data_IF_262906172587
#
_entry.id   IF_262906172587
#
_cell.length_a   1.000
_cell.length_b   1.000
_cell.length_c   1.000
_cell.angle_alpha   90.00
_cell.angle_beta   90.00
_cell.angle_gamma   90.00
#
_symmetry.space_group_name_H-M   'P 1'
#
loop_
_entity.id
_entity.type
_entity.pdbx_description
1 polymer ?
#
# COMPACT_ATOMS: atom_id res chain seq x y z
N UNK A 1 14.28 10.73 2.09
CA UNK A 1 14.76 9.37 1.17
C UNK A 1 16.34 9.07 0.68
N UNK A 2 17.06 9.95 0.33
CA UNK A 2 17.82 9.76 -0.40
C UNK A 2 19.20 8.83 0.32
N UNK A 3 19.30 8.61 1.72
CA UNK A 3 19.55 7.70 2.39
C UNK A 3 19.40 6.56 1.79
N UNK A 4 18.23 6.16 1.02
CA UNK A 4 18.43 5.11 0.77
C UNK A 4 18.59 5.21 -0.76
N UNK A 5 19.56 5.26 -1.55
CA UNK A 5 19.95 5.54 -2.97
C UNK A 5 21.45 4.78 -2.75
N UNK A 6 21.04 3.46 -3.59
CA UNK A 6 22.04 2.44 -3.97
C UNK A 6 22.49 1.22 -2.98
N UNK A 7 21.44 1.56 -1.79
CA UNK A 7 20.68 0.15 -1.30
C UNK A 7 19.57 -0.93 -2.10
N UNK A 8 20.21 -1.83 -2.20
CA UNK A 8 18.77 -2.91 -2.60
C UNK A 8 17.64 -2.64 -1.69
N UNK A 9 16.97 -1.81 -2.45
CA UNK A 9 15.49 -1.58 -1.94
C UNK A 9 14.19 -1.89 -2.67
N UNK A 10 13.45 -1.88 -1.86
CA UNK A 10 12.18 -2.11 -3.03
C UNK A 10 11.11 -1.53 -2.76
N UNK A 11 10.66 -0.44 -3.67
CA UNK A 11 9.66 0.13 -3.73
C UNK A 11 8.20 -0.33 -3.51
N UNK A 12 7.54 -0.83 -3.02
CA UNK A 12 5.67 -1.07 -2.68
C UNK A 12 4.74 -0.19 -2.96
N UNK A 13 4.54 0.25 -4.19
CA UNK A 13 2.83 1.15 -4.06
C UNK A 13 1.96 0.49 -3.91
N UNK A 14 0.90 0.78 -3.27
CA UNK A 14 -0.32 0.36 -3.12
C UNK A 14 -0.70 0.88 -4.54
N UNK A 15 -1.53 -0.09 -4.35
CA UNK A 15 -2.53 0.09 -5.79
C UNK A 15 -3.32 0.98 -5.43
N UNK A 16 -3.93 2.06 -6.09
CA UNK A 16 -3.04 2.18 -7.32
C UNK A 16 -2.77 3.01 -7.56
N UNK A 17 -3.09 4.36 -6.83
CA UNK A 17 -2.30 5.97 -6.70
C UNK A 17 -0.67 5.64 -6.46
N UNK A 18 -0.73 4.70 -5.01
CA UNK A 18 0.77 4.70 -4.50
C UNK A 18 1.78 3.90 -5.70
N UNK A 19 1.53 3.19 -6.85
CA UNK A 19 2.39 2.86 -7.52
C UNK A 19 2.88 4.07 -8.94
N UNK A 20 1.36 5.28 -8.80
CA UNK A 20 2.10 6.28 -9.46
C UNK A 20 3.06 7.40 -9.08
N UNK A 21 2.57 7.54 -6.95
CA UNK A 21 3.71 8.13 -6.10
C UNK A 21 5.05 7.40 -6.44
N UNK A 22 5.03 5.57 -6.27
CA UNK A 22 6.17 5.25 -6.12
C UNK A 22 7.35 5.12 -7.13
N UNK A 23 6.35 4.96 -8.18
CA UNK A 23 7.46 5.22 -9.55
C UNK A 23 8.70 6.20 -9.61
N UNK A 24 8.27 7.57 -9.51
CA UNK A 24 9.52 8.26 -9.57
C UNK A 24 10.51 7.92 -8.18
N UNK A 25 9.74 7.80 -7.06
CA UNK A 25 10.50 7.21 -5.98
C UNK A 25 11.86 5.93 -6.21
N UNK A 26 10.82 5.43 -7.06
CA UNK A 26 12.03 4.14 -7.56
C UNK A 26 13.08 4.45 -8.01
N UNK A 27 12.83 5.23 -8.87
CA UNK A 27 13.66 5.80 -9.81
C UNK A 27 14.72 6.80 -9.81
N UNK A 28 14.73 7.66 -8.47
CA UNK A 28 15.50 7.70 -7.64
C UNK A 28 16.33 7.48 -7.43
N UNK A 29 15.79 6.10 -6.61
CA UNK A 29 16.53 5.88 -5.66
C UNK A 29 17.26 4.48 -6.36
N UNK A 30 16.49 4.50 -7.66
CA UNK A 30 18.01 2.98 -8.09
C UNK A 30 16.83 2.02 -7.84
N UNK A 31 15.77 2.31 -7.28
CA UNK A 31 15.20 0.67 -6.63
C UNK A 31 14.28 -0.43 -7.14
N UNK A 32 14.05 -1.18 -7.00
CA UNK A 32 13.24 -1.96 -7.48
C UNK A 32 11.69 -1.30 -7.24
N UNK A 33 10.73 -1.31 -8.36
CA UNK A 33 9.11 -0.82 -7.63
C UNK A 33 8.25 -1.96 -8.21
N UNK A 34 7.32 -2.51 -7.30
CA UNK A 34 6.62 -3.46 -7.53
C UNK A 34 5.00 -3.24 -7.06
N UNK A 35 3.87 -3.83 -7.15
CA UNK A 35 2.67 -3.46 -6.63
C UNK A 35 2.60 -4.08 -5.37
N UNK A 36 1.73 -3.65 -4.55
CA UNK A 36 0.49 -4.52 -3.45
C UNK A 36 -0.18 -4.11 -3.06
N UNK A 37 -1.33 -4.71 -3.53
CA UNK A 37 -2.97 -4.27 -3.68
C UNK A 37 -4.06 -4.91 -2.16
N UNK A 38 -3.62 -4.41 -0.79
CA UNK A 38 -4.24 -4.32 0.00
C UNK A 38 -5.85 -3.63 -0.01
N UNK A 39 -6.56 -4.32 0.15
CA UNK A 39 -7.90 -3.71 0.02
C UNK A 39 -8.96 -3.78 1.33
N UNK A 40 -9.54 -2.56 1.37
CA UNK A 40 -10.56 -2.45 2.16
C UNK A 40 -11.81 -3.76 2.24
N UNK A 41 -12.20 -3.84 3.66
CA UNK A 41 -12.77 -4.69 4.38
C UNK A 41 -14.07 -3.92 3.95
N UNK A 42 -15.21 -3.79 3.15
CA UNK A 42 -16.31 -2.86 3.48
C UNK A 42 -17.23 -3.16 4.01
N UNK A 43 -17.63 -2.06 5.29
CA UNK A 43 -19.08 -2.28 6.19
C UNK A 43 -20.34 -2.51 4.85
N UNK A 44 -21.39 -3.70 5.37
CA UNK A 44 -21.79 -4.17 4.64
C UNK A 44 -23.62 -3.36 4.47
N UNK A 45 -23.00 -2.83 5.27
CA UNK A 45 -24.65 -1.12 5.02
C UNK A 45 -23.68 -0.18 4.08
N UNK A 46 -22.31 0.02 4.36
CA UNK A 46 -21.55 1.25 3.69
C UNK A 46 -20.98 0.61 3.07
N UNK A 47 -20.52 0.47 2.04
CA UNK A 47 -19.46 -0.03 1.02
C UNK A 47 -18.64 1.06 0.55
N UNK A 48 -18.49 2.02 0.93
CA UNK A 48 -17.53 3.00 0.71
C UNK A 48 -16.51 3.29 1.79
N UNK A 49 -16.96 2.71 3.28
CA UNK A 49 -16.20 2.87 4.39
C UNK A 49 -15.57 1.39 4.71
N UNK A 50 -14.56 1.38 4.93
CA UNK A 50 -14.09 -0.14 4.93
C UNK A 50 -13.78 0.01 6.90
N UNK A 51 -14.26 -1.30 7.40
CA UNK A 51 -13.87 -1.80 8.90
C UNK A 51 -12.76 -2.63 9.19
N UNK A 52 -11.78 -2.50 8.02
CA UNK A 52 -10.49 -3.03 8.13
C UNK A 52 -10.03 -3.21 6.70
N UNK A 53 -8.96 -3.86 6.49
CA UNK A 53 -8.56 -4.44 5.07
C UNK A 53 -7.36 -5.58 5.58
N UNK A 54 -7.16 -6.33 3.62
CA UNK A 54 -6.68 -7.41 3.68
C UNK A 54 -5.80 -7.26 2.74
N UNK A 55 -4.93 -8.26 2.88
CA UNK A 55 -3.84 -7.99 1.95
C UNK A 55 -3.72 -9.29 0.95
N UNK A 56 -2.97 -9.79 -0.32
CA UNK A 56 -2.86 -11.31 -1.16
C UNK A 56 -2.66 -12.03 -0.66
N UNK A 57 -2.17 -12.21 0.55
CA UNK A 57 -1.92 -13.52 1.83
C UNK A 57 -2.62 -14.05 2.34
N UNK A 58 -3.74 -12.75 2.47
CA UNK A 58 -4.81 -13.32 3.74
C UNK A 58 -4.28 -12.46 5.06
N UNK A 59 -3.81 -11.71 5.44
CA UNK A 59 -3.14 -10.75 6.15
C UNK A 59 -4.25 -9.46 6.11
N UNK A 60 -5.13 -9.86 7.66
CA UNK A 60 -6.23 -8.92 7.82
C UNK A 60 -5.74 -7.81 9.36
N UNK A 61 -6.13 -6.94 8.97
CA UNK A 61 -6.07 -5.51 9.63
C UNK A 61 -7.70 -5.38 10.11
N UNK A 62 -7.73 -5.52 11.20
CA UNK A 62 -8.94 -4.96 11.26
C UNK A 62 -9.53 -3.77 13.10
N UNK A 63 -9.84 -2.74 12.85
CA UNK A 63 -10.43 -1.87 13.58
C UNK A 63 -11.36 -2.63 14.63
N UNK A 64 -10.90 -3.28 15.77
CA UNK A 64 -11.73 -4.26 16.52
C UNK A 64 -12.58 -2.94 17.76
N UNK A 65 -12.82 -1.49 17.92
CA UNK A 65 -13.41 -0.95 18.39
C UNK A 65 -14.76 -0.72 17.09
N UNK A 66 -14.16 -0.54 16.37
CA UNK A 66 -15.48 -0.29 14.71
C UNK A 66 -16.05 -1.80 14.59
N UNK A 67 -15.60 -3.10 14.36
CA UNK A 67 -15.78 -4.35 14.50
C UNK A 67 -16.94 -4.50 15.85
N UNK A 68 -16.54 -3.96 16.98
CA UNK A 68 -17.88 -3.81 18.04
C UNK A 68 -18.78 -3.11 18.32
N UNK A 69 -18.67 -2.02 17.49
CA UNK A 69 -19.58 -0.97 17.54
C UNK A 69 -20.46 -1.30 16.32
N UNK A 70 -20.15 -1.98 15.44
CA UNK A 70 -20.84 -2.78 14.22
C UNK A 70 -22.15 -4.01 14.50
N UNK A 71 -21.31 -4.52 15.86
CA UNK A 71 -21.54 -5.77 15.79
C UNK A 71 -21.84 -6.99 14.69
N UNK A 72 -20.26 -6.69 14.42
CA UNK A 72 -19.74 -7.87 13.32
C UNK A 72 -19.06 -9.04 14.07
N UNK A 73 -19.67 -10.19 13.17
CA UNK A 73 -19.41 -11.71 14.00
C UNK A 73 -18.46 -12.02 13.21
N UNK A 74 -17.87 -13.22 13.81
CA UNK A 74 -16.37 -13.79 13.10
C UNK A 74 -16.96 -14.16 11.51
N UNK A 75 -18.35 -15.02 11.65
CA UNK A 75 -18.63 -15.51 10.35
C UNK A 75 -18.87 -14.18 9.16
N UNK A 76 -19.57 -13.15 9.27
CA UNK A 76 -19.91 -11.82 8.66
C UNK A 76 -18.31 -11.26 8.12
N UNK A 77 -17.48 -11.65 9.18
CA UNK A 77 -16.14 -10.66 9.01
C UNK A 77 -15.40 -11.71 7.96
N UNK A 78 -15.64 -13.60 7.99
CA UNK A 78 -14.98 -14.40 7.46
C UNK A 78 -15.46 -14.15 5.67
N UNK A 79 -16.71 -14.12 5.80
CA UNK A 79 -17.49 -13.75 3.88
C UNK A 79 -16.88 -13.05 3.46
N UNK A 80 -17.12 -11.25 4.12
CA UNK A 80 -16.76 -10.28 3.43
C UNK A 80 -14.69 -10.43 3.26
N UNK A 81 -14.15 -11.34 4.21
CA UNK A 81 -12.78 -10.91 4.13
C UNK A 81 -12.49 -12.14 2.69
N UNK A 82 -13.37 -13.17 2.72
CA UNK A 82 -13.22 -13.98 1.80
C UNK A 82 -13.76 -13.78 -0.17
N UNK A 83 -14.55 -12.59 0.11
CA UNK A 83 -15.09 -11.89 -1.12
C UNK A 83 -13.86 -10.94 -1.88
N UNK A 84 -13.74 -9.96 -0.64
CA UNK A 84 -12.74 -9.06 -1.46
C UNK A 84 -11.08 -9.76 -1.35
N UNK A 85 -10.98 -11.06 -0.71
CA UNK A 85 -9.58 -11.89 -0.91
C UNK A 85 -9.54 -12.14 -2.60
N UNK A 86 -10.48 -12.69 -3.11
CA UNK A 86 -10.25 -13.30 -4.76
C UNK A 86 -10.17 -12.10 -5.19
N UNK A 87 -11.37 -10.86 -5.01
CA UNK A 87 -10.72 -9.66 -6.03
C UNK A 87 -9.32 -9.13 -6.10
N UNK A 88 -8.58 -9.27 -4.56
CA UNK A 88 -7.40 -8.36 -4.37
C UNK A 88 -6.24 -9.80 -5.14
N UNK A 89 -6.47 -10.89 -5.41
CA UNK A 89 -5.81 -11.68 -5.92
C UNK A 89 -6.16 -11.50 -7.30
N UNK A 90 -7.21 -11.26 -8.00
CA UNK A 90 -7.53 -11.23 -9.34
C UNK A 90 -6.75 -9.78 -10.03
N UNK A 91 -6.80 -8.87 -9.19
CA UNK A 91 -5.55 -7.47 -9.32
C UNK A 91 -4.65 -7.29 -9.11
N UNK A 92 -3.59 -8.89 -8.54
CA UNK A 92 -2.61 -8.61 -8.11
C UNK A 92 -2.34 -9.61 -9.59
N UNK A 93 -2.76 -10.73 -10.25
CA UNK A 93 -2.78 -11.48 -11.24
C UNK A 93 -2.87 -10.31 -12.65
N UNK A 94 -3.55 -9.50 -12.33
CA UNK A 94 -3.56 -8.29 -13.98
C UNK A 94 -2.42 -7.30 -13.98
N UNK A 95 -1.48 -7.36 -12.19
CA UNK A 95 -0.67 -6.47 -12.66
C UNK A 95 0.69 -6.91 -12.46
N UNK A 96 1.06 -7.78 -12.27
CA UNK A 96 2.26 -9.23 -12.10
C UNK A 96 2.28 -10.43 -13.11
N UNK A 97 0.95 -10.32 -13.78
CA UNK A 97 1.39 -11.59 -14.62
C UNK A 97 1.49 -12.28 -13.64
N UNK A 98 1.96 -13.99 -14.47
CA UNK A 98 3.39 -15.09 -13.80
C UNK A 98 3.54 -15.06 -13.04
N UNK A 99 4.39 -13.52 -12.89
CA UNK A 99 5.45 -13.21 -12.30
C UNK A 99 5.35 -13.62 -10.33
N UNK A 100 6.60 -14.41 -9.99
CA UNK A 100 6.24 -14.75 -8.35
C UNK A 100 6.14 -13.13 -7.68
N UNK A 101 5.59 -13.15 -6.31
CA UNK A 101 5.61 -12.20 -5.63
C UNK A 101 6.98 -11.43 -4.90
N UNK A 102 7.17 -10.22 -5.17
CA UNK A 102 8.78 -9.63 -5.15
C UNK A 102 9.36 -10.14 -3.26
N UNK A 103 9.93 -10.22 -3.74
CA UNK A 103 11.24 -10.54 -2.10
C UNK A 103 11.52 -9.50 -1.12
N UNK A 104 10.95 -9.78 -0.20
CA UNK A 104 11.18 -8.26 1.08
C UNK A 104 12.28 -9.00 2.03
N UNK A 105 12.74 -10.43 2.06
CA UNK A 105 13.42 -10.59 3.41
C UNK A 105 14.48 -10.05 3.05
N UNK A 106 15.18 -9.71 4.55
CA UNK A 106 16.29 -8.73 4.32
C UNK A 106 16.78 -7.26 3.70
N UNK A 107 15.33 -6.80 2.86
CA UNK A 107 15.95 -5.81 1.96
C UNK A 107 15.24 -4.86 2.72
N UNK A 108 15.37 -3.59 2.23
CA UNK A 108 15.05 -2.05 2.68
C UNK A 108 13.32 -2.60 1.83
N UNK A 109 12.79 -2.26 2.44
CA UNK A 109 10.94 -2.19 1.81
C UNK A 109 10.42 -0.48 2.36
N UNK A 110 10.01 -0.44 1.31
CA UNK A 110 9.67 0.98 1.11
C UNK A 110 7.60 1.15 0.52
N UNK A 111 7.22 1.40 1.29
CA UNK A 111 5.74 1.19 1.69
C UNK A 111 5.28 2.88 0.88
N UNK A 112 4.56 2.90 -0.23
CA UNK A 112 4.23 4.58 -0.78
C UNK A 112 2.47 3.84 -0.58
N UNK A 113 1.86 5.08 -1.00
CA UNK A 113 0.45 5.67 -1.12
C UNK A 113 0.41 7.00 -1.78
N UNK A 114 -0.75 7.48 -2.35
CA UNK A 114 -0.92 8.85 -3.02
C UNK A 114 -1.45 9.31 -1.38
N UNK A 115 -1.77 8.86 -0.67
CA UNK A 115 -2.25 9.66 0.49
C UNK A 115 -3.11 8.49 1.39
N UNK A 116 -2.67 8.96 2.85
CA UNK A 116 -3.74 7.87 3.77
C UNK A 116 -4.74 8.82 4.82
N UNK A 117 -5.75 8.42 4.33
CA UNK A 117 -6.78 8.90 4.92
C UNK A 117 -6.96 8.03 6.47
N UNK A 118 -7.58 6.66 6.57
CA UNK A 118 -8.01 6.13 7.84
C UNK A 118 -5.97 5.14 8.25
N UNK A 119 -5.97 5.10 6.87
CA UNK A 119 -4.32 3.85 6.71
C UNK A 119 -4.93 2.72 6.96
N UNK A 120 -5.82 2.39 7.13
CA UNK A 120 -6.13 0.80 7.32
C UNK A 120 -5.65 -0.17 6.00
N UNK A 121 -5.70 0.65 4.95
CA UNK A 121 -4.80 -0.47 3.90
C UNK A 121 -3.37 -0.34 3.63
N UNK A 122 -2.98 0.98 4.20
CA UNK A 122 -1.38 0.46 5.38
C UNK A 122 -0.70 -0.25 5.51
N UNK A 123 -1.74 -0.23 7.15
CA UNK A 123 -1.66 -1.09 8.25
C UNK A 123 -1.56 -2.49 7.92
N UNK A 124 -2.56 -2.97 6.65
CA UNK A 124 -2.71 -4.22 6.42
C UNK A 124 -1.49 -4.98 5.24
N UNK A 125 -0.80 -3.73 4.44
CA UNK A 125 0.12 -4.09 3.81
C UNK A 125 1.74 -4.14 4.71
N UNK A 126 1.90 -3.76 5.75
CA UNK A 126 2.75 -3.11 6.90
C UNK A 126 2.89 -4.79 7.29
N UNK A 127 1.40 -4.94 7.82
CA UNK A 127 1.54 -6.17 8.49
C UNK A 127 1.68 -7.73 7.81
N UNK A 128 1.53 -7.54 6.58
CA UNK A 128 1.48 -8.70 5.29
C UNK A 128 3.14 -8.39 4.84
N UNK A 129 3.92 -7.52 4.50
CA UNK A 129 5.15 -6.90 4.78
C UNK A 129 6.16 -7.64 5.69
N UNK A 130 5.91 -7.21 6.96
CA UNK A 130 6.20 -7.91 8.07
C UNK A 130 6.66 -9.56 8.34
N UNK A 131 5.68 -10.19 7.65
CA UNK A 131 5.57 -11.88 7.44
C UNK A 131 6.93 -12.19 6.82
N UNK A 132 7.63 -11.51 5.87
CA UNK A 132 8.58 -11.76 4.99
C UNK A 132 10.16 -11.00 5.94
N UNK A 133 10.11 -10.51 6.69
CA UNK A 133 11.02 -10.00 7.39
C UNK A 133 11.93 -9.29 6.96
N UNK A 134 11.76 -8.18 6.78
CA UNK A 134 12.43 -7.15 5.66
C UNK A 134 13.18 -6.75 6.69
N UNK A 135 14.44 -6.04 6.27
CA UNK A 135 15.67 -5.67 7.37
C UNK A 135 15.32 -4.44 7.66
N UNK A 136 14.32 -3.82 7.34
CA UNK A 136 13.96 -2.17 7.44
C UNK A 136 12.57 -2.20 6.71
N UNK A 137 11.32 -1.65 7.28
CA UNK A 137 9.99 -1.36 6.89
C UNK A 137 9.77 0.10 6.77
N UNK A 138 9.95 1.39 5.81
CA UNK A 138 9.82 2.64 5.45
C UNK A 138 8.30 2.36 5.27
N UNK A 139 7.39 3.38 5.55
CA UNK A 139 6.32 4.06 4.54
C UNK A 139 6.42 5.70 4.46
N UNK A 140 6.22 6.18 3.13
CA UNK A 140 6.23 7.18 2.60
C UNK A 140 5.35 7.57 1.95
N UNK A 141 4.33 8.96 2.34
CA UNK A 141 3.54 9.11 1.48
C UNK A 141 3.47 10.49 1.30
N UNK A 142 2.48 10.94 0.20
CA UNK A 142 2.57 12.83 0.18
C UNK A 142 1.98 13.50 1.58
N UNK A 143 0.81 12.76 1.41
CA UNK A 143 -0.06 14.06 2.87
C UNK A 143 -1.05 12.25 3.74
N UNK A 144 -1.23 12.71 4.65
CA UNK A 144 -2.14 12.00 5.99
C UNK A 144 -2.45 12.69 6.96
N UNK A 145 -3.74 12.57 7.63
CA UNK A 145 -4.12 13.08 8.74
C UNK A 145 -3.04 13.11 9.63
N UNK A 146 -2.69 13.64 10.88
CA UNK A 146 -1.86 13.13 11.99
C UNK A 146 -2.16 12.03 12.95
N UNK A 147 -3.25 11.78 12.78
CA UNK A 147 -4.07 11.33 13.33
C UNK A 147 -3.36 9.63 12.99
N UNK A 148 -3.79 9.60 11.89
CA UNK A 148 -3.46 8.20 10.81
C UNK A 148 -1.82 8.07 11.17
N UNK A 149 -1.05 9.50 10.86
CA UNK A 149 0.19 9.07 10.97
C UNK A 149 0.49 8.09 12.03
N UNK A 150 0.03 8.89 13.33
CA UNK A 150 0.55 8.52 15.03
C UNK A 150 -0.05 6.85 14.93
N UNK A 151 -1.02 6.77 14.25
CA UNK A 151 -1.49 5.23 14.33
C UNK A 151 -0.74 4.45 13.65
N UNK A 152 0.34 4.29 12.24
CA UNK A 152 0.99 3.90 11.59
C UNK A 152 2.47 3.89 12.51
N UNK A 153 3.18 5.00 12.37
CA UNK A 153 4.68 5.16 13.06
C UNK A 153 4.83 3.93 14.15
N UNK A 154 3.96 3.22 15.14
CA UNK A 154 4.71 2.28 15.78
C UNK A 154 4.86 1.36 15.42
N UNK A 155 4.21 0.85 14.04
CA UNK A 155 4.61 -0.27 13.13
C UNK A 155 5.68 -0.38 11.93
N UNK A 156 6.13 0.61 12.09
CA UNK A 156 7.30 1.00 11.28
C UNK A 156 8.65 1.38 11.72
N UNK A 157 9.81 1.36 11.06
CA UNK A 157 10.75 1.71 11.48
C UNK A 157 11.13 3.26 10.80
N UNK A 158 10.47 4.14 10.31
CA UNK A 158 10.31 4.96 9.18
C UNK A 158 9.36 5.70 8.87
N UNK A 159 8.67 6.68 9.08
CA UNK A 159 7.38 7.28 8.47
C UNK A 159 7.84 8.73 7.97
N UNK A 160 7.47 9.10 6.48
CA UNK A 160 8.04 9.83 5.63
C UNK A 160 6.53 10.52 5.16
N UNK A 161 5.87 11.34 5.95
CA UNK A 161 4.65 12.32 5.34
C UNK A 161 5.51 13.84 4.92
N UNK A 162 4.84 14.42 3.70
CA UNK A 162 5.51 15.79 3.29
C UNK A 162 3.96 16.59 4.23
N UNK A 163 2.71 16.27 4.11
CA UNK A 163 1.64 17.00 4.43
C UNK A 163 0.71 16.40 5.46
N UNK A 164 0.72 17.15 6.64
CA UNK A 164 0.98 16.26 7.97
C UNK A 164 -0.45 17.14 8.32
N UNK A 165 -1.41 17.41 8.18
CA UNK A 165 -2.45 18.39 8.54
C UNK A 165 -3.11 17.97 9.87
N UNK A 166 -3.76 18.76 10.98
CA UNK A 166 -4.44 18.63 12.59
C UNK A 166 -5.85 19.16 12.16
N UNK A 167 -6.32 17.78 11.28
CA UNK A 167 -7.89 17.80 10.96
C UNK A 167 -8.48 16.50 11.13
N UNK A 168 -9.79 16.89 11.29
CA UNK A 168 -11.12 15.85 11.55
C UNK A 168 -11.34 15.41 10.59
N UNK A 169 -11.75 16.19 9.23
CA UNK A 169 -11.79 15.73 7.58
C UNK A 169 -11.18 16.02 7.02
N UNK A 170 -10.91 15.20 6.41
CA UNK A 170 -9.54 14.73 5.92
C UNK A 170 -10.22 13.65 4.21
N UNK A 171 -9.97 14.44 3.17
CA UNK A 171 -9.67 13.85 1.63
C UNK A 171 -8.14 14.08 0.95
N UNK A 172 -8.37 12.53 0.43
CA UNK A 172 -6.59 12.93 -0.12
C UNK A 172 -6.39 13.87 -1.58
N UNK A 173 -8.26 13.74 -2.05
CA UNK A 173 -7.82 14.34 -2.88
C UNK A 173 -7.43 16.59 -3.16
N UNK A 174 -7.72 16.26 -1.52
CA UNK A 174 -8.18 17.57 -1.43
C UNK A 174 -6.75 18.89 -1.77
N UNK A 175 -5.82 17.30 -1.66
CA UNK A 175 -4.32 17.75 -1.94
C UNK A 175 -3.29 17.83 -2.99
N UNK A 176 -4.40 17.52 -4.28
CA UNK A 176 -4.10 17.73 -5.42
C UNK A 176 -4.42 18.19 -6.40
N UNK A 177 -3.91 18.87 -7.58
CA UNK A 177 -4.53 19.81 -8.57
C UNK A 177 -5.16 19.29 -9.11
N UNK A 178 -4.32 17.46 -9.43
CA UNK A 178 -4.95 16.58 -10.25
C UNK A 178 -4.94 15.65 -9.36
N UNK A 179 -6.22 15.39 -9.09
CA UNK A 179 -6.75 13.82 -8.87
C UNK A 179 -7.68 12.69 -9.84
N UNK A 180 -6.78 12.62 -10.83
CA UNK A 180 -7.66 11.57 -11.68
C UNK A 180 -7.68 10.61 -11.37
N UNK A 181 -8.85 9.60 -11.74
CA UNK A 181 -8.91 8.13 -12.06
C UNK A 181 -7.79 7.61 -12.31
N UNK A 182 -6.92 6.91 -11.62
CA UNK A 182 -5.93 5.57 -11.81
C UNK A 182 -6.09 4.62 -12.56
N UNK A 183 -6.07 3.91 -14.00
CA UNK A 183 -6.49 3.01 -13.81
C UNK A 183 -5.72 1.67 -13.95
N UNK A 184 -6.65 0.44 -14.12
CA UNK A 184 -5.40 -0.90 -14.12
C UNK A 184 -4.01 -0.84 -15.13
N UNK A 185 -4.59 -0.49 -16.16
CA UNK A 185 -3.77 -0.47 -17.66
C UNK A 185 -2.36 0.63 -17.22
N UNK A 186 -2.83 1.92 -16.29
CA UNK A 186 -1.54 2.80 -15.72
C UNK A 186 -0.73 2.26 -15.37
N UNK A 187 -0.98 1.10 -14.36
CA UNK A 187 -0.46 0.84 -13.57
C UNK A 187 0.63 -0.57 -13.73
N UNK A 188 -0.03 -0.87 -14.77
CA UNK A 188 0.74 -1.95 -15.76
C UNK A 188 1.63 -1.38 -16.43
N UNK A 189 1.46 -0.37 -16.96
CA UNK A 189 2.37 0.46 -18.16
C UNK A 189 3.70 0.71 -17.13
N UNK A 190 3.54 1.39 -15.73
CA UNK A 190 4.51 1.70 -15.42
C UNK A 190 4.91 0.59 -14.67
N UNK A 191 4.84 -0.27 -13.83
CA UNK A 191 5.32 -1.82 -14.05
C UNK A 191 6.52 -1.88 -14.80
N UNK A 192 5.82 -2.08 -15.71
CA UNK A 192 6.49 -2.61 -17.45
C UNK A 192 7.94 -1.04 -17.59
N UNK A 193 7.42 -0.47 -17.51
CA UNK A 193 8.88 0.48 -17.66
C UNK A 193 9.85 0.61 -16.47
N UNK A 194 9.29 0.10 -15.28
CA UNK A 194 10.37 0.47 -14.62
C UNK A 194 11.18 -1.32 -14.42
N UNK A 195 10.47 -2.40 -14.68
CA UNK A 195 11.24 -3.31 -14.95
C UNK A 195 12.33 -3.41 -16.36
N UNK A 196 11.41 -2.60 -17.07
CA UNK A 196 12.48 -2.37 -18.44
C UNK A 196 13.92 -1.43 -18.12
N UNK A 197 13.82 -0.37 -17.85
CA UNK A 197 14.84 0.07 -17.15
C UNK A 197 15.77 -0.46 -16.06
N UNK A 198 15.09 -1.75 -15.36
CA UNK A 198 16.49 -2.11 -14.25
C UNK A 198 17.13 -3.03 -15.34
N UNK A 199 16.53 -3.93 -15.95
CA UNK A 199 16.91 -4.97 -17.07
C UNK A 199 18.28 -3.86 -17.75
N UNK A 200 18.12 -3.12 -18.69
CA UNK A 200 19.04 -2.31 -19.03
C UNK A 200 20.20 -1.68 -18.24
N UNK A 201 19.93 -1.68 -17.01
CA UNK A 201 21.20 -1.25 -15.97
C UNK A 201 21.74 -2.24 -15.81
N UNK A 202 21.05 -3.62 -15.32
CA UNK A 202 22.09 -4.83 -15.27
C UNK A 202 22.69 -5.26 -16.10
N UNK A 203 22.59 -4.91 -17.50
CA UNK A 203 23.32 -5.22 -18.70
C UNK A 203 24.03 -4.38 -19.66
N UNK A 204 24.60 -3.12 -18.26
CA UNK A 204 25.75 -2.09 -18.60
C UNK A 204 26.87 -2.08 -17.55
#
# INVERSE_FOLDING_TARGET
MRAYQGLDALVLGIARGGVVVGAPIAEALEAELEVIAPRKLPIPFNPEAGFGAIAEDGTTYLNAALVRALGLTEDEIRQIAAEVLAEVRRRIERYRGDRPPPVVNDRTVILVDDGLATGYTMLAAIQSVKKGAPARLVVAVPVSPASTLRRIEPHVDELHCLVAPETDVFAVADFYEDFRDVRDEDVTALLERARRKRQQRSES
#
